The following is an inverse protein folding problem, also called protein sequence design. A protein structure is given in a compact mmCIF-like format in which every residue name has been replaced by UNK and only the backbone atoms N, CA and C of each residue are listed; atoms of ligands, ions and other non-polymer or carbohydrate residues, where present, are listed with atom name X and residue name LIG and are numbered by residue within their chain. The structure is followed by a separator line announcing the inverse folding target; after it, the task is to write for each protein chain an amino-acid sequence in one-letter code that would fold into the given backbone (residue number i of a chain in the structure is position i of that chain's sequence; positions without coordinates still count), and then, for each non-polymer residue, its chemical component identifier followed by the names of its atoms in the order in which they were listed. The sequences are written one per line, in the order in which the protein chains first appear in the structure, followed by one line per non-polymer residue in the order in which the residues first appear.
data_IF_130683802105
#
_entry.id   IF_130683802105
#
_cell.length_a   1.000
_cell.length_b   1.000
_cell.length_c   1.000
_cell.angle_alpha   90.00
_cell.angle_beta   90.00
_cell.angle_gamma   90.00
#
_symmetry.space_group_name_H-M   'P 1'
#
loop_
_entity.id
_entity.type
_entity.pdbx_description
1 polymer ?
#
# COMPACT_ATOMS: atom_id res chain seq x y z
N UNK A 1 -0.41 -1.17 -28.84
CA UNK A 1 0.18 -1.35 -27.77
C UNK A 1 -0.76 -1.87 -26.78
N UNK A 2 -1.21 -3.07 -26.34
CA UNK A 2 -2.37 -3.37 -24.96
C UNK A 2 -1.71 -3.15 -23.99
N UNK A 3 -1.97 -1.91 -23.58
CA UNK A 3 -1.74 -1.59 -21.82
C UNK A 3 -2.62 -2.71 -21.08
N UNK A 4 -2.62 -3.72 -20.64
CA UNK A 4 -3.12 -4.75 -19.73
C UNK A 4 -2.47 -4.23 -18.18
N UNK A 5 -3.25 -2.92 -18.58
CA UNK A 5 -3.51 -2.50 -16.55
C UNK A 5 -3.91 -2.72 -15.66
N UNK A 6 -3.70 -4.02 -15.16
CA UNK A 6 -4.33 -4.53 -13.77
C UNK A 6 -3.37 -4.54 -12.41
N UNK A 7 -3.26 -3.28 -12.27
CA UNK A 7 -2.25 -3.08 -11.37
C UNK A 7 -4.10 -2.47 -10.21
N UNK A 8 -4.13 -4.07 -9.87
CA UNK A 8 -5.37 -3.93 -9.15
C UNK A 8 -4.64 -5.15 -7.93
N UNK A 9 -4.94 -4.77 -6.85
CA UNK A 9 -4.89 -5.56 -5.42
C UNK A 9 -5.97 -6.25 -4.86
N UNK A 10 -6.57 -7.33 -4.46
CA UNK A 10 -7.35 -7.62 -3.47
C UNK A 10 -7.37 -8.46 -2.31
N UNK A 11 -7.45 -7.68 -1.12
CA UNK A 11 -7.14 -8.37 -0.27
C UNK A 11 -8.26 -8.55 0.72
N UNK A 12 -8.50 -9.62 1.34
CA UNK A 12 -10.03 -10.06 2.31
C UNK A 12 -10.92 -9.21 2.03
N UNK A 13 -11.01 -9.05 0.47
CA UNK A 13 -12.49 -8.37 -0.28
C UNK A 13 -12.45 -7.48 -0.41
N UNK A 14 -11.40 -6.88 -0.27
CA UNK A 14 -11.34 -5.28 -0.21
C UNK A 14 -10.23 -4.90 -1.22
N UNK A 15 -10.23 -4.11 -2.52
CA UNK A 15 -10.02 -3.94 -3.93
C UNK A 15 -9.57 -2.76 -3.83
N UNK A 16 -8.27 -2.34 -4.21
CA UNK A 16 -7.34 -1.29 -4.55
C UNK A 16 -6.64 -0.97 -5.71
N UNK A 17 -6.22 0.19 -6.35
CA UNK A 17 -4.72 -0.04 -7.04
C UNK A 17 -3.24 -0.08 -6.18
N UNK A 18 -2.48 -0.38 -7.06
CA UNK A 18 -1.57 -1.10 -6.86
C UNK A 18 -0.52 -2.61 -7.32
N UNK A 19 0.45 -2.68 -6.40
CA UNK A 19 0.98 -4.35 -6.53
C UNK A 19 1.89 -4.68 -5.64
N UNK A 20 1.81 -6.31 -5.83
CA UNK A 20 2.85 -6.95 -4.52
C UNK A 20 3.85 -6.55 -5.16
N UNK A 21 5.31 -6.00 -4.62
CA UNK A 21 6.42 -6.08 -4.43
C UNK A 21 7.13 -7.14 -4.32
N UNK A 22 8.07 -8.44 -5.15
CA UNK A 22 8.09 -9.31 -5.01
C UNK A 22 9.53 -9.61 -4.16
N UNK A 23 10.36 -8.03 -3.99
CA UNK A 23 11.60 -7.37 -3.83
C UNK A 23 12.15 -7.16 -2.19
N UNK A 24 10.89 -6.30 -1.81
CA UNK A 24 10.20 -5.63 -0.82
C UNK A 24 10.12 -6.71 0.44
N UNK A 25 10.34 -7.25 1.29
CA UNK A 25 9.33 -7.59 2.41
C UNK A 25 9.77 -7.02 3.62
N UNK A 26 8.32 -6.92 4.53
CA UNK A 26 8.21 -6.52 5.94
C UNK A 26 9.19 -7.32 6.57
N UNK A 27 10.28 -6.32 7.28
CA UNK A 27 10.56 -6.03 8.55
C UNK A 27 10.46 -7.09 9.84
N UNK A 28 9.28 -7.49 10.14
CA UNK A 28 8.49 -7.55 11.20
C UNK A 28 8.18 -9.15 10.67
N UNK A 29 7.21 -9.43 9.54
CA UNK A 29 6.65 -10.86 9.53
C UNK A 29 7.25 -11.17 8.00
N UNK A 30 8.45 -10.77 7.18
CA UNK A 30 9.04 -11.61 6.27
C UNK A 30 7.58 -11.26 4.81
N UNK A 31 6.53 -11.01 5.24
CA UNK A 31 5.68 -11.20 3.88
C UNK A 31 5.85 -9.91 2.68
N UNK A 32 6.12 -9.95 1.48
CA UNK A 32 5.90 -9.42 0.53
C UNK A 32 5.39 -8.16 0.96
N UNK A 33 5.91 -7.35 0.64
CA UNK A 33 5.12 -5.45 0.62
C UNK A 33 4.00 -5.28 -0.28
N UNK A 34 3.17 -4.73 -0.12
CA UNK A 34 2.60 -3.94 -1.19
C UNK A 34 2.26 -2.35 -1.20
N UNK A 35 2.43 -2.26 -2.83
CA UNK A 35 2.26 -1.07 -3.06
C UNK A 35 1.00 -0.54 -2.95
N UNK A 36 0.58 0.63 -2.71
CA UNK A 36 -0.65 1.24 -2.77
C UNK A 36 -1.32 2.53 -3.44
N UNK A 37 -1.54 2.45 -4.12
CA UNK A 37 -1.43 3.62 -5.71
C UNK A 37 -2.17 4.92 -4.67
N UNK A 38 -3.32 5.03 -4.09
CA UNK A 38 -3.52 6.33 -3.66
C UNK A 38 -2.99 7.10 -2.52
N UNK A 39 -2.01 6.18 -2.11
CA UNK A 39 -1.32 6.72 -0.36
C UNK A 39 -0.20 6.76 -0.93
N UNK A 40 0.42 6.43 -2.37
CA UNK A 40 1.90 6.42 -2.80
C UNK A 40 3.12 5.98 -2.04
N UNK A 41 2.39 4.33 -1.36
CA UNK A 41 3.00 4.12 0.11
C UNK A 41 2.97 2.67 0.07
N UNK A 42 3.71 2.31 0.28
CA UNK A 42 4.02 0.58 0.95
C UNK A 42 3.75 0.28 2.05
N UNK A 43 3.08 -0.79 2.32
CA UNK A 43 2.23 -1.61 3.58
C UNK A 43 2.63 -2.82 3.57
N UNK A 44 2.65 -3.61 4.61
CA UNK A 44 2.82 -5.21 5.22
C UNK A 44 0.84 -5.80 5.10
N UNK A 45 0.73 -6.33 4.78
CA UNK A 45 -0.84 -6.67 4.31
C UNK A 45 -0.93 -7.89 5.22
N UNK A 46 0.08 -8.48 5.70
CA UNK A 46 0.18 -9.25 7.02
C UNK A 46 0.08 -8.95 8.34
N UNK A 47 0.35 -7.55 8.35
CA UNK A 47 1.03 -6.53 9.93
C UNK A 47 -0.10 -5.50 9.68
N UNK A 48 -0.71 -5.42 8.87
CA UNK A 48 -1.57 -4.02 8.80
C UNK A 48 -1.06 -2.62 8.73
N UNK A 49 0.18 -2.15 8.48
CA UNK A 49 0.74 -0.92 8.86
C UNK A 49 1.54 -0.55 7.47
N UNK A 50 1.64 0.62 7.43
CA UNK A 50 2.58 1.71 6.60
C UNK A 50 4.07 1.19 6.79
N UNK A 51 4.68 1.26 5.66
CA UNK A 51 6.55 0.64 6.51
C UNK A 51 6.85 2.61 6.31
N UNK A 52 6.49 3.16 5.97
CA UNK A 52 6.52 5.04 5.74
C UNK A 52 5.64 5.54 6.84
N UNK A 53 6.64 6.60 7.16
CA UNK A 53 6.07 7.91 7.84
C UNK A 53 5.15 8.50 6.67
N UNK A 54 4.32 9.44 7.33
CA UNK A 54 3.75 10.59 6.46
C UNK A 54 4.79 11.49 6.41
N UNK A 55 5.18 11.86 4.85
CA UNK A 55 6.12 13.21 4.95
C UNK A 55 5.42 14.41 5.67
N UNK A 56 6.70 15.54 5.55
CA UNK A 56 6.16 16.64 6.58
C UNK A 56 5.86 17.74 5.51
N UNK A 57 5.79 17.58 4.49
CA UNK A 57 5.02 18.24 3.17
C UNK A 57 3.90 19.00 3.43
N UNK A 58 3.49 19.99 3.44
CA UNK A 58 2.19 20.35 3.45
C UNK A 58 1.40 20.20 2.50
N UNK A 59 1.71 20.46 1.25
CA UNK A 59 1.32 20.01 -0.45
C UNK A 59 1.21 18.57 -0.66
N UNK A 60 1.85 18.06 0.02
CA UNK A 60 1.81 16.72 -0.46
C UNK A 60 0.43 16.20 -0.30
N UNK A 61 -0.52 15.71 -2.06
CA UNK A 61 -1.73 14.98 -1.85
C UNK A 61 -1.77 13.85 -1.52
N UNK A 62 -1.41 12.94 -1.57
CA UNK A 62 -1.05 11.22 -1.03
C UNK A 62 -1.28 11.17 0.81
N UNK A 63 -0.85 11.89 1.61
CA UNK A 63 -0.46 11.76 2.98
C UNK A 63 -1.46 12.43 4.02
N UNK A 64 -2.36 13.84 3.67
CA UNK A 64 -3.49 13.99 4.18
C UNK A 64 -4.37 13.16 4.67
N UNK A 65 -4.97 12.09 3.56
CA UNK A 65 -5.92 11.34 3.56
C UNK A 65 -5.08 9.80 3.92
N UNK A 66 -4.38 9.89 4.01
CA UNK A 66 -4.19 8.62 4.11
C UNK A 66 -4.60 7.61 5.74
N UNK A 67 -5.03 6.70 5.68
CA UNK A 67 -5.48 6.02 6.99
C UNK A 67 -4.98 5.86 7.53
N UNK A 68 -4.71 5.62 9.31
CA UNK A 68 -3.66 5.69 10.17
C UNK A 68 -3.13 3.69 9.73
N UNK A 69 -4.01 2.91 9.70
CA UNK A 69 -3.99 1.46 9.02
C UNK A 69 -4.69 1.06 7.53
N UNK A 70 -3.74 0.80 6.77
CA UNK A 70 -3.61 0.45 4.94
C UNK A 70 -5.07 -0.36 4.93
N UNK A 71 -5.25 -1.46 5.43
CA UNK A 71 -6.61 -2.62 5.47
C UNK A 71 -7.71 -2.04 6.79
N UNK A 72 -9.15 -1.69 6.14
CA UNK A 72 -10.25 -0.96 7.22
C UNK A 72 -10.46 -2.44 7.66
N UNK A 73 -10.64 -3.51 7.17
CA UNK A 73 -11.26 -4.76 7.87
C UNK A 73 -10.63 -5.86 8.83
N UNK A 74 -8.91 -5.22 9.34
CA UNK A 74 -8.23 -6.21 9.51
C UNK A 74 -7.87 -5.84 11.44
#
# INVERSE_FOLDING_TARGET
MEVKDDDKVIIDDFEFYGHIDQKQRCSNCKFNLVYYEDFDAYFCPKCNYWTESKCSDPDCEYCPNRPEKPLPHK
#
